data_IF_063733148488
#
_entry.id   IF_063733148488
#
_cell.length_a   1.000
_cell.length_b   1.000
_cell.length_c   1.000
_cell.angle_alpha   90.00
_cell.angle_beta   90.00
_cell.angle_gamma   90.00
#
_symmetry.space_group_name_H-M   'P 1'
#
loop_
_entity.id
_entity.type
_entity.pdbx_description
1 polymer ?
#
# COMPACT_ATOMS: atom_id res chain seq x y z
N UNK A 1 -32.25 4.38 19.34
CA UNK A 1 -31.98 2.71 18.31
C UNK A 1 -30.69 3.50 18.20
N UNK A 2 -30.19 3.56 18.69
CA UNK A 2 -28.23 3.44 18.60
C UNK A 2 -27.33 2.13 19.19
N UNK A 3 -27.79 1.23 19.31
CA UNK A 3 -27.00 0.00 19.69
C UNK A 3 -26.50 -1.04 18.21
N UNK A 4 -27.24 -0.79 16.80
CA UNK A 4 -27.07 -1.93 16.02
C UNK A 4 -25.73 -1.39 15.35
N UNK A 5 -25.90 -0.53 14.96
CA UNK A 5 -24.51 -0.37 14.45
C UNK A 5 -23.56 -1.01 14.82
N UNK A 6 -22.83 -0.54 16.42
CA UNK A 6 -21.90 -1.05 16.67
C UNK A 6 -21.26 -2.93 16.68
N UNK A 7 -22.38 -3.68 16.67
CA UNK A 7 -22.57 -5.21 16.26
C UNK A 7 -21.78 -5.76 14.44
N UNK A 8 -22.06 -4.88 13.58
CA UNK A 8 -21.89 -5.43 12.58
C UNK A 8 -20.27 -4.86 11.76
N UNK A 9 -19.53 -4.10 12.91
CA UNK A 9 -18.02 -3.77 12.28
C UNK A 9 -17.07 -5.27 12.74
N UNK A 10 -17.25 -5.44 14.32
CA UNK A 10 -16.54 -6.37 15.01
C UNK A 10 -16.56 -7.90 14.47
N UNK A 11 -17.76 -8.36 13.86
CA UNK A 11 -17.58 -9.66 13.24
C UNK A 11 -16.90 -9.82 11.89
N UNK A 12 -16.77 -8.56 11.30
CA UNK A 12 -16.32 -8.94 9.82
C UNK A 12 -14.88 -8.73 10.08
N UNK A 13 -14.23 -7.58 11.27
CA UNK A 13 -12.93 -7.84 11.29
C UNK A 13 -12.45 -9.21 11.64
N UNK A 14 -13.13 -9.92 12.75
CA UNK A 14 -12.58 -10.81 13.40
C UNK A 14 -12.43 -12.35 11.98
N UNK A 15 -13.45 -12.33 11.37
CA UNK A 15 -13.57 -13.02 10.19
C UNK A 15 -12.53 -12.85 9.03
N UNK A 16 -12.26 -11.70 8.96
CA UNK A 16 -10.59 -11.11 8.10
C UNK A 16 -9.77 -11.71 9.32
N UNK A 17 -9.67 -11.82 9.90
CA UNK A 17 -7.97 -11.93 11.07
C UNK A 17 -7.60 -13.61 10.85
N UNK A 18 -9.29 -14.21 10.89
CA UNK A 18 -9.23 -15.75 10.91
C UNK A 18 -8.87 -16.14 9.56
N UNK A 19 -9.40 -15.52 8.35
CA UNK A 19 -8.89 -15.76 6.78
C UNK A 19 -7.65 -15.68 7.31
N UNK A 20 -6.64 -14.60 6.95
CA UNK A 20 -5.51 -14.15 7.50
C UNK A 20 -4.95 -15.46 7.68
N UNK A 21 -5.05 -15.36 9.51
CA UNK A 21 -4.85 -16.45 10.08
C UNK A 21 -4.38 -17.86 9.21
N UNK A 22 -5.65 -18.44 8.80
CA UNK A 22 -5.66 -19.69 8.37
C UNK A 22 -4.91 -19.46 6.68
N UNK A 23 -4.41 -18.33 5.97
CA UNK A 23 -3.88 -18.60 4.68
C UNK A 23 -2.35 -18.98 5.04
N UNK A 24 -1.54 -20.49 4.19
CA UNK A 24 -0.75 -20.61 3.94
C UNK A 24 0.30 -20.32 3.00
N UNK A 25 0.09 -19.53 1.52
CA UNK A 25 0.60 -18.77 0.88
C UNK A 25 0.57 -17.00 0.67
N UNK A 26 1.28 -16.21 0.19
CA UNK A 26 1.41 -15.09 -0.10
C UNK A 26 -0.05 -14.59 -0.52
N UNK A 27 -0.08 -15.23 -1.66
CA UNK A 27 -1.13 -15.22 -2.59
C UNK A 27 -2.36 -15.35 -1.64
N UNK A 28 -2.89 -16.32 -1.27
CA UNK A 28 -3.87 -16.21 -0.28
C UNK A 28 -3.84 -15.34 0.61
N UNK A 29 -3.46 -14.54 1.15
CA UNK A 29 -3.40 -13.80 2.02
C UNK A 29 -3.22 -11.98 1.20
N UNK A 30 -2.56 -12.42 0.01
CA UNK A 30 -3.26 -11.02 -1.04
C UNK A 30 -4.34 -11.04 -1.47
N UNK A 31 -4.81 -12.12 -1.75
CA UNK A 31 -6.12 -12.42 -2.19
C UNK A 31 -7.28 -12.17 -0.90
N UNK A 32 -7.44 -12.39 0.23
CA UNK A 32 -7.83 -11.67 1.52
C UNK A 32 -8.14 -10.17 1.50
N UNK A 33 -6.66 -9.82 0.93
CA UNK A 33 -6.13 -8.53 2.03
C UNK A 33 -6.91 -7.38 0.66
N UNK A 34 -6.78 -7.49 -0.80
CA UNK A 34 -7.22 -7.10 -1.46
C UNK A 34 -9.23 -7.21 -1.46
N UNK A 35 -9.62 -8.27 -1.59
CA UNK A 35 -11.05 -8.56 -1.44
C UNK A 35 -11.21 -7.41 -0.19
N UNK A 36 -10.64 -7.27 1.11
CA UNK A 36 -10.87 -6.65 2.20
C UNK A 36 -10.80 -5.04 1.92
N UNK A 37 -10.02 -4.57 1.02
CA UNK A 37 -9.82 -3.39 0.68
C UNK A 37 -10.82 -2.25 -0.15
N UNK A 38 -11.11 -3.71 -1.16
CA UNK A 38 -12.12 -3.06 -2.07
C UNK A 38 -13.19 -2.82 -1.20
N UNK A 39 -13.86 -3.24 -0.04
CA UNK A 39 -15.01 -2.73 0.79
C UNK A 39 -14.96 -1.67 1.05
N UNK A 40 -13.55 -0.98 1.54
CA UNK A 40 -13.41 0.83 1.90
C UNK A 40 -13.17 1.72 0.51
N UNK A 41 -13.15 0.47 -1.17
CA UNK A 41 -12.89 1.64 -2.28
C UNK A 41 -11.88 1.91 -2.81
N UNK A 42 -11.03 0.74 -1.90
CA UNK A 42 -9.01 0.72 -2.41
C UNK A 42 -8.87 -0.63 -3.12
N UNK A 43 -9.29 -0.52 -4.82
CA UNK A 43 -9.27 -2.03 -5.62
C UNK A 43 -7.76 -2.43 -6.19
N UNK A 44 -7.19 -0.94 -5.92
CA UNK A 44 -5.80 -0.55 -6.96
C UNK A 44 -4.80 -0.53 -5.51
N UNK A 45 -4.03 -1.78 -4.96
CA UNK A 45 -3.10 -1.99 -4.24
C UNK A 45 -1.59 -1.98 -4.95
N UNK A 46 -0.85 -1.92 -4.46
CA UNK A 46 0.95 -1.73 -4.62
C UNK A 46 1.64 -1.82 -3.05
N UNK A 47 1.65 -3.19 -2.93
CA UNK A 47 2.78 -4.03 -1.75
C UNK A 47 4.22 -3.70 -2.31
N UNK A 48 5.16 -3.54 -1.75
CA UNK A 48 6.24 -3.53 -1.48
C UNK A 48 7.33 -3.90 0.02
N UNK A 49 7.97 -5.55 -0.49
CA UNK A 49 8.72 -4.86 0.99
C UNK A 49 9.77 -5.87 0.43
N UNK A 50 10.84 -5.22 0.96
CA UNK A 50 12.57 -6.11 1.05
C UNK A 50 12.33 -6.12 1.95
N UNK A 51 13.67 -7.21 2.33
CA UNK A 51 14.40 -8.06 3.60
C UNK A 51 16.01 -7.72 3.99
N UNK A 52 16.34 -6.93 2.84
CA UNK A 52 17.80 -6.59 2.64
C UNK A 52 18.40 -5.73 2.38
N UNK A 53 18.19 -4.22 3.23
CA UNK A 53 18.63 -3.20 2.56
C UNK A 53 20.40 -3.30 2.95
N UNK A 54 21.53 -3.34 2.01
CA UNK A 54 22.53 -2.85 2.54
C UNK A 54 23.04 -1.34 1.75
N UNK A 55 22.87 -0.94 3.27
CA UNK A 55 23.17 0.64 3.44
C UNK A 55 21.83 1.66 2.97
N UNK A 56 22.14 2.34 2.32
CA UNK A 56 21.11 3.81 2.07
C UNK A 56 20.35 3.81 0.82
N UNK A 57 20.22 2.78 -0.19
CA UNK A 57 19.78 2.52 -0.78
C UNK A 57 19.07 1.33 -0.96
N UNK A 58 17.31 1.17 -1.47
CA UNK A 58 16.72 0.36 -1.36
C UNK A 58 17.59 -0.56 -2.14
N UNK A 59 17.27 -2.11 -2.02
CA UNK A 59 18.27 -3.11 -2.33
C UNK A 59 17.44 -2.92 -3.75
N UNK A 60 18.43 -3.92 -4.70
CA UNK A 60 18.01 -4.27 -6.12
C UNK A 60 16.41 -4.55 -5.98
N UNK A 61 15.78 -3.87 -7.29
CA UNK A 61 14.59 -4.44 -7.44
C UNK A 61 14.18 -5.96 -7.67
N UNK A 62 15.33 -6.73 -7.78
CA UNK A 62 15.38 -8.26 -7.69
C UNK A 62 15.18 -8.59 -6.32
N UNK A 63 15.14 -7.81 -5.33
CA UNK A 63 15.24 -8.44 -3.69
C UNK A 63 14.29 -8.20 -3.12
N UNK A 64 13.09 -7.53 -3.99
CA UNK A 64 11.91 -6.99 -3.02
C UNK A 64 10.61 -7.97 -3.52
N UNK A 65 10.21 -8.50 -2.55
CA UNK A 65 8.46 -8.86 -2.80
C UNK A 65 7.89 -7.47 -3.28
N UNK A 66 6.78 -7.50 -4.63
CA UNK A 66 6.39 -6.84 -5.10
C UNK A 66 4.83 -7.48 -4.85
N UNK A 67 4.11 -6.80 -4.68
CA UNK A 67 2.65 -7.57 -5.22
C UNK A 67 1.52 -6.19 -5.68
N UNK A 68 0.50 -6.61 -6.41
CA UNK A 68 -0.02 -5.57 -7.46
C UNK A 68 -1.55 -5.96 -7.60
N UNK A 69 -2.62 -5.68 -7.00
CA UNK A 69 -3.80 -5.83 -7.70
C UNK A 69 -3.96 -4.44 -9.22
N UNK A 70 -3.07 -3.46 -9.07
CA UNK A 70 -3.71 -2.90 -10.40
C UNK A 70 -3.39 -3.43 -12.08
N UNK A 71 -4.24 -2.59 -13.31
CA UNK A 71 -3.73 -3.39 -14.44
C UNK A 71 -2.84 -3.52 -14.73
N UNK A 72 -2.61 -4.61 -15.44
CA UNK A 72 -0.59 -4.92 -16.24
C UNK A 72 -0.68 -3.65 -16.53
N UNK A 73 -0.60 -2.94 -17.37
CA UNK A 73 -0.74 -1.55 -17.96
C UNK A 73 0.11 -0.73 -16.89
N UNK A 74 -0.16 -0.80 -15.79
CA UNK A 74 0.06 0.35 -14.71
C UNK A 74 1.59 -0.60 -14.07
N UNK A 75 1.49 -1.94 -14.12
CA UNK A 75 2.84 -2.32 -13.39
C UNK A 75 3.95 -2.36 -14.31
N UNK A 76 3.43 -2.24 -15.83
CA UNK A 76 4.52 -2.21 -16.68
C UNK A 76 5.36 -1.17 -16.95
N UNK A 77 4.33 0.02 -16.73
CA UNK A 77 4.69 1.47 -16.47
C UNK A 77 5.51 1.83 -15.56
N UNK A 78 5.21 1.48 -14.20
CA UNK A 78 5.03 1.90 -12.99
C UNK A 78 6.16 1.25 -12.62
N UNK A 79 6.50 -0.20 -12.67
CA UNK A 79 7.30 -0.65 -11.72
C UNK A 79 8.38 -1.23 -12.14
N UNK A 80 8.06 -2.01 -14.04
CA UNK A 80 9.27 -2.25 -14.09
C UNK A 80 10.03 -0.98 -14.64
N UNK A 81 9.52 -0.32 -15.58
CA UNK A 81 10.24 1.21 -16.14
C UNK A 81 10.54 1.94 -14.82
N UNK A 82 10.79 1.54 -14.20
CA UNK A 82 11.52 2.26 -12.13
C UNK A 82 11.06 3.20 -12.05
N UNK A 83 9.91 3.88 -12.11
CA UNK A 83 9.01 4.97 -11.92
C UNK A 83 8.81 5.16 -10.55
N UNK A 84 8.45 3.85 -9.63
CA UNK A 84 8.04 3.74 -8.06
C UNK A 84 9.32 4.22 -7.37
N UNK A 85 10.89 3.81 -7.80
CA UNK A 85 12.07 4.12 -7.54
C UNK A 85 12.25 5.37 -7.08
N UNK A 86 11.86 6.79 -7.84
CA UNK A 86 11.73 7.89 -7.75
C UNK A 86 10.25 8.70 -7.14
N UNK A 87 9.55 7.75 -6.58
CA UNK A 87 7.91 8.07 -6.19
C UNK A 87 8.22 9.14 -5.19
N UNK A 88 7.29 10.05 -4.94
CA UNK A 88 7.03 10.72 -3.88
C UNK A 88 7.28 10.59 -2.25
N UNK A 89 5.96 8.84 -2.25
CA UNK A 89 5.24 8.13 -1.56
C UNK A 89 6.26 7.25 -1.12
N UNK A 90 7.27 7.01 -1.75
CA UNK A 90 8.66 6.30 -1.48
C UNK A 90 9.71 7.31 -0.53
N UNK A 91 9.86 8.10 -0.89
CA UNK A 91 10.39 9.08 -0.06
C UNK A 91 10.23 9.29 1.30
N UNK A 92 8.64 9.56 1.42
CA UNK A 92 7.93 9.33 2.09
C UNK A 92 8.53 8.30 3.46
N UNK A 93 8.10 7.04 2.85
CA UNK A 93 7.86 6.04 3.15
C UNK A 93 9.26 5.35 3.38
N UNK A 94 10.81 5.93 3.42
CA UNK A 94 11.82 5.86 3.76
C UNK A 94 11.96 6.13 5.22
N UNK A 95 11.36 7.50 5.34
CA UNK A 95 11.96 8.11 6.86
C UNK A 95 10.47 7.88 8.04
N UNK A 96 9.74 7.38 7.48
CA UNK A 96 8.44 7.38 8.05
C UNK A 96 7.49 6.20 8.33
N UNK A 97 6.71 5.90 9.27
CA UNK A 97 5.69 4.74 9.36
C UNK A 97 4.46 5.10 10.21
N UNK A 98 3.59 4.15 9.60
CA UNK A 98 2.22 4.90 10.06
C UNK A 98 1.83 4.88 8.54
N UNK A 99 0.05 5.60 8.71
CA UNK A 99 -0.56 6.16 6.95
C UNK A 99 -0.15 7.51 7.27
N UNK A 100 0.02 7.54 5.64
CA UNK A 100 0.36 8.62 4.86
C UNK A 100 -0.95 9.01 4.24
N UNK A 101 -1.49 10.48 4.15
CA UNK A 101 -2.76 10.86 2.75
C UNK A 101 -1.80 11.16 1.37
N UNK A 102 -2.36 10.95 0.65
CA UNK A 102 -1.54 11.29 -0.82
C UNK A 102 -2.08 13.07 -0.85
N UNK A 103 -2.74 13.96 0.18
CA UNK A 103 -2.57 14.92 -0.11
C UNK A 103 -1.45 16.01 0.70
N UNK A 104 -0.38 14.85 1.25
CA UNK A 104 0.81 15.21 1.42
C UNK A 104 1.45 15.71 0.35
N UNK A 105 1.22 14.91 -1.16
CA UNK A 105 1.71 15.63 -2.56
C UNK A 105 1.43 16.38 -2.88
N UNK A 106 -0.33 16.64 -2.57
CA UNK A 106 -0.39 17.97 -3.49
C UNK A 106 0.13 19.27 -2.43
N UNK A 107 0.29 19.10 -1.44
CA UNK A 107 1.05 20.15 -0.36
C UNK A 107 2.30 20.43 -1.13
N UNK A 108 3.51 18.94 -1.68
CA UNK A 108 4.71 19.67 -2.35
C UNK A 108 4.80 19.51 -3.42
N UNK A 109 3.26 19.87 -4.11
CA UNK A 109 3.37 20.20 -5.64
C UNK A 109 3.04 22.10 -5.37
N UNK A 110 2.48 22.08 -4.42
CA UNK A 110 2.09 24.06 -4.05
C UNK A 110 3.30 24.47 -3.62
N UNK A 111 4.09 23.98 -3.49
CA UNK A 111 5.68 24.54 -2.79
C UNK A 111 6.59 24.54 -4.01
N UNK A 112 5.97 23.65 -4.94
CA UNK A 112 7.26 23.52 -5.94
C UNK A 112 8.34 22.42 -5.49
N UNK A 113 8.32 21.53 -4.57
CA UNK A 113 9.34 20.80 -3.62
C UNK A 113 9.41 19.21 -4.47
N UNK A 114 8.66 18.94 -5.50
CA UNK A 114 8.86 17.74 -6.13
C UNK A 114 10.35 18.13 -6.94
N UNK A 115 11.51 16.54 -6.78
CA UNK A 115 12.27 16.38 -7.75
C UNK A 115 11.50 16.53 -9.08
N UNK A 116 12.72 15.98 -10.71
CA UNK A 116 12.48 15.83 -11.53
C UNK A 116 11.62 14.28 -11.70
N UNK A 117 12.40 13.84 -11.41
CA UNK A 117 11.71 12.09 -10.91
C UNK A 117 10.70 12.02 -9.99
N UNK A 118 10.20 12.58 -9.43
CA UNK A 118 9.16 12.80 -8.42
C UNK A 118 8.00 13.21 -9.34
N UNK A 119 8.16 14.13 -10.10
CA UNK A 119 6.99 14.59 -10.98
C UNK A 119 6.70 13.71 -12.03
N UNK A 120 7.66 12.86 -12.84
CA UNK A 120 7.40 11.94 -13.72
C UNK A 120 6.83 10.71 -13.49
N UNK A 121 7.02 10.30 -12.08
CA UNK A 121 6.22 9.66 -11.44
C UNK A 121 4.51 10.06 -11.05
N UNK A 122 4.58 10.95 -10.78
CA UNK A 122 3.05 11.88 -10.12
C UNK A 122 2.25 12.03 -11.81
N UNK A 123 3.30 12.61 -12.46
CA UNK A 123 2.26 12.45 -14.07
C UNK A 123 1.98 11.27 -14.60
N UNK A 124 2.89 9.95 -14.47
CA UNK A 124 2.72 8.88 -14.52
C UNK A 124 1.14 7.91 -14.15
N UNK A 125 1.69 8.15 -13.19
CA UNK A 125 0.13 7.96 -12.18
C UNK A 125 -0.96 8.72 -12.56
N UNK A 126 -0.74 9.87 -12.49
CA UNK A 126 -1.84 11.23 -13.28
C UNK A 126 -2.47 9.84 -14.65
N UNK A 127 -1.92 10.14 -15.48
CA UNK A 127 -1.99 9.56 -16.68
C UNK A 127 -3.17 8.09 -16.61
N UNK A 128 -2.78 7.27 -15.34
CA UNK A 128 -3.25 6.24 -15.11
C UNK A 128 -4.65 5.94 -14.28
N UNK A 129 -5.09 7.51 -13.94
CA UNK A 129 -6.11 7.62 -12.83
C UNK A 129 -5.69 7.54 -11.18
N UNK A 130 -3.96 6.96 -10.92
CA UNK A 130 -4.11 6.82 -9.82
C UNK A 130 -3.69 8.30 -9.14
N UNK A 131 -4.79 8.84 -8.67
CA UNK A 131 -4.57 10.38 -8.15
C UNK A 131 -5.05 10.55 -6.47
N UNK A 132 -5.84 9.60 -6.15
CA UNK A 132 -6.11 9.52 -4.14
C UNK A 132 -6.06 8.66 -3.51
N UNK A 133 -5.47 8.48 -2.63
CA UNK A 133 -5.37 7.30 -1.87
C UNK A 133 -4.24 7.77 -1.00
N UNK A 134 -4.04 6.47 0.09
CA UNK A 134 -3.05 6.21 1.27
C UNK A 134 -1.67 5.76 1.18
N UNK A 135 -1.07 5.87 1.58
CA UNK A 135 0.74 5.02 1.67
C UNK A 135 0.49 4.53 3.20
N UNK A 136 0.87 3.49 3.47
CA UNK A 136 1.41 2.84 4.51
C UNK A 136 2.74 2.48 4.88
N UNK A 137 3.23 3.15 5.33
CA UNK A 137 4.74 2.22 5.95
C UNK A 137 4.80 1.58 7.20
N UNK A 138 5.36 0.14 6.60
CA UNK A 138 4.75 -0.57 8.16
C UNK A 138 6.40 -0.90 9.12
N UNK A 139 5.98 -0.90 10.30
CA UNK A 139 7.16 -0.90 11.18
C UNK A 139 7.98 -1.87 11.13
N UNK A 140 9.44 -1.63 10.89
CA UNK A 140 10.49 -2.92 10.75
C UNK A 140 11.35 -2.85 12.02
N UNK A 141 11.30 -4.05 12.73
CA UNK A 141 12.32 -3.70 13.41
C UNK A 141 14.39 -3.88 13.26
N UNK A 142 14.38 -3.83 11.86
CA UNK A 142 15.98 -3.89 11.52
C UNK A 142 15.60 -2.62 10.57
N UNK A 143 16.64 -2.07 10.49
CA UNK A 143 17.01 -1.17 9.75
C UNK A 143 17.34 -1.61 8.19
N UNK A 144 17.46 -3.23 8.06
CA UNK A 144 17.68 -3.82 6.71
C UNK A 144 16.08 -4.26 5.97
N UNK A 145 15.18 -3.79 6.58
CA UNK A 145 13.93 -4.63 5.97
C UNK A 145 13.20 -3.10 5.83
N UNK A 146 12.66 -3.01 4.71
CA UNK A 146 11.33 -2.27 5.12
C UNK A 146 10.03 -2.56 4.52
N UNK A 147 8.68 -2.12 4.37
CA UNK A 147 7.41 -2.49 3.35
C UNK A 147 6.93 -1.35 3.60
N UNK A 148 5.96 -1.58 2.51
CA UNK A 148 4.75 -0.80 2.53
C UNK A 148 3.72 -0.60 1.34
N UNK A 149 2.30 -0.53 1.78
CA UNK A 149 1.36 -0.21 0.50
C UNK A 149 0.90 1.07 0.72
N UNK A 150 0.65 1.31 -0.99
CA UNK A 150 -0.19 2.46 -1.24
C UNK A 150 -1.74 1.97 -1.94
N UNK A 151 -2.41 2.38 -1.35
CA UNK A 151 -3.94 2.08 -1.12
C UNK A 151 -4.45 3.26 -1.99
N UNK A 152 -4.78 3.03 -3.61
CA UNK A 152 -5.52 3.99 -4.44
C UNK A 152 -6.70 3.49 -4.50
N UNK A 153 -7.22 4.92 -4.16
CA UNK A 153 -8.88 4.78 -4.55
C UNK A 153 -9.45 4.25 -5.93
N UNK A 154 -10.43 3.70 -6.55
CA UNK A 154 -10.89 3.95 -8.09
C UNK A 154 -10.68 5.35 -8.33
N UNK A 155 -10.77 5.10 -10.06
CA UNK A 155 -10.59 6.22 -10.72
C UNK A 155 -11.91 7.56 -10.42
N UNK A 156 -12.15 8.37 -10.61
CA UNK A 156 -12.48 9.48 -10.05
C UNK A 156 -12.99 10.03 -8.84
N UNK A 157 -12.11 9.44 -8.41
CA UNK A 157 -12.74 9.52 -6.44
C UNK A 157 -11.41 10.41 -6.38
N UNK A 158 -11.98 12.01 -5.19
CA UNK A 158 -11.26 12.99 -4.76
C UNK A 158 -10.41 12.19 -3.67
N UNK A 159 -9.24 13.17 -3.55
CA UNK A 159 -8.63 12.78 -2.15
C UNK A 159 -9.56 13.00 -0.64
N UNK A 160 -10.58 13.73 -0.95
CA UNK A 160 -11.69 14.56 0.28
C UNK A 160 -12.13 13.47 0.51
N UNK A 161 -12.75 12.86 -0.85
CA UNK A 161 -13.55 11.45 -0.69
C UNK A 161 -12.54 10.23 0.30
N UNK A 162 -11.75 10.07 0.12
CA UNK A 162 -10.64 9.13 0.53
C UNK A 162 -10.33 9.60 2.04
N UNK A 163 -10.00 10.98 2.24
CA UNK A 163 -10.24 11.21 3.95
C UNK A 163 -11.91 11.06 4.50
N UNK A 164 -12.82 11.16 3.79
CA UNK A 164 -13.77 10.95 4.63
C UNK A 164 -14.00 9.34 4.90
N UNK A 165 -13.57 8.03 4.02
CA UNK A 165 -13.40 6.97 4.06
C UNK A 165 -12.35 6.49 5.38
N UNK A 166 -11.30 7.48 5.02
CA UNK A 166 -9.95 7.32 6.25
C UNK A 166 -10.55 7.79 7.96
N UNK A 167 -11.64 8.87 8.12
CA UNK A 167 -11.74 9.13 9.06
C UNK A 167 -12.27 8.59 10.20
N UNK A 168 -13.39 7.76 9.08
CA UNK A 168 -14.44 6.41 9.53
C UNK A 168 -13.45 5.23 10.06
N UNK A 169 -12.77 4.73 8.74
CA UNK A 169 -12.52 3.38 8.51
C UNK A 169 -10.80 3.19 8.99
N UNK A 170 -10.11 4.24 8.62
CA UNK A 170 -8.80 3.94 8.79
C UNK A 170 -7.67 3.39 9.67
N UNK A 171 -8.27 3.53 11.05
CA UNK A 171 -8.07 2.71 12.04
C UNK A 171 -8.59 1.02 11.78
N UNK A 172 -9.57 0.90 11.29
CA UNK A 172 -9.38 -0.97 10.61
C UNK A 172 -8.57 -1.10 9.77
N UNK A 173 -8.49 -0.22 8.78
CA UNK A 173 -7.75 -0.58 7.29
C UNK A 173 -6.26 -0.75 7.91
N UNK A 174 -5.55 0.18 8.79
CA UNK A 174 -4.39 0.07 8.92
C UNK A 174 -4.08 -1.22 9.98
N UNK A 175 -4.65 -1.85 10.87
CA UNK A 175 -4.57 -2.86 11.69
C UNK A 175 -4.56 -3.66 10.72
N UNK A 176 -6.09 -4.05 9.47
CA UNK A 176 -5.76 -5.28 9.01
C UNK A 176 -4.55 -5.65 7.42
N UNK A 177 -4.04 -4.11 7.18
CA UNK A 177 -2.71 -4.00 6.62
C UNK A 177 -1.31 -4.11 7.42
N UNK A 178 -1.29 -4.15 8.39
CA UNK A 178 -0.25 -4.57 9.16
C UNK A 178 -0.39 -5.73 9.87
N UNK A 179 -1.62 -6.75 9.91
CA UNK A 179 -1.30 -7.76 10.50
C UNK A 179 -1.56 -8.75 8.88
N UNK A 180 -2.02 -8.49 7.54
CA UNK A 180 -1.67 -8.90 6.20
C UNK A 180 0.11 -8.62 6.56
N UNK A 181 0.80 -7.91 6.50
CA UNK A 181 1.96 -7.50 6.27
C UNK A 181 2.89 -8.37 7.20
N UNK A 182 2.26 -8.88 8.55
CA UNK A 182 3.51 -9.70 9.31
C UNK A 182 2.97 -11.37 9.24
N UNK A 183 1.41 -11.57 8.55
CA UNK A 183 1.26 -12.68 7.75
C UNK A 183 2.18 -13.04 6.71
N UNK A 184 2.44 -11.87 5.74
CA UNK A 184 3.29 -11.95 4.16
C UNK A 184 4.67 -12.52 4.68
N UNK A 185 5.41 -11.47 5.56
CA UNK A 185 6.76 -11.77 5.84
C UNK A 185 7.30 -13.35 6.77
N UNK A 186 5.97 -13.56 7.44
CA UNK A 186 6.58 -15.09 8.42
C UNK A 186 6.18 -16.34 7.13
N UNK A 187 5.40 -15.97 6.44
CA UNK A 187 5.36 -17.20 5.03
C UNK A 187 6.79 -16.94 4.30
N UNK A 188 6.89 -18.51 3.57
CA UNK A 188 7.75 -18.65 3.07
C UNK A 188 8.21 -18.26 1.58
N UNK A 189 8.97 -17.30 1.11
CA UNK A 189 9.06 -17.03 0.10
C UNK A 189 9.17 -17.98 -1.24
N UNK A 190 8.25 -17.83 -2.06
CA UNK A 190 8.37 -18.82 -3.33
C UNK A 190 9.04 -17.88 -3.85
N UNK A 191 10.20 -17.92 -4.45
CA UNK A 191 10.32 -17.56 -5.28
C UNK A 191 10.75 -18.91 -6.71
N UNK A 192 9.62 -18.22 -7.14
CA UNK A 192 9.17 -19.59 -8.15
C UNK A 192 10.14 -18.62 -9.47
N UNK A 193 11.50 -18.88 -9.26
CA UNK A 193 11.90 -18.64 -10.78
C UNK A 193 12.53 -20.47 -10.69
N UNK A 194 11.53 -20.99 -11.86
CA UNK A 194 12.30 -22.20 -12.13
C UNK A 194 12.56 -21.75 -14.46
#
# INVERSE_FOLDING_TARGET
MQCCAIFQSYPLMLDYLEQLYAADTIDEVWAVLTQRMSEFGFERLLYAYTRFNVGTRLSDPLDSLILSSHPPEYTAGYVDQGHYTHGPMLRWLLENTGACSWSWMQELELEDAFSIGERKAVEFNRSMGVVAGYTIGFKSDSKRSRGGIGLAANAGISQDQVEAVWAKSGREILAICNIAHLKIISLPYSSARR
#
